data_IF_428783128956
#
_entry.id   IF_428783128956
#
_cell.length_a   1.000
_cell.length_b   1.000
_cell.length_c   1.000
_cell.angle_alpha   90.00
_cell.angle_beta   90.00
_cell.angle_gamma   90.00
#
_symmetry.space_group_name_H-M   'P 1'
#
loop_
_entity.id
_entity.type
_entity.pdbx_description
1 polymer ?
#
# COMPACT_ATOMS: atom_id res chain seq x y z
N UNK A 1 -29.33 40.57 -32.29
CA UNK A 1 -27.93 40.71 -32.28
C UNK A 1 -27.91 40.31 -30.53
N UNK A 2 -28.42 41.08 -29.17
CA UNK A 2 -28.14 40.30 -28.05
C UNK A 2 -28.43 38.54 -27.88
N UNK A 3 -29.13 37.77 -28.66
CA UNK A 3 -29.23 36.51 -28.53
C UNK A 3 -27.90 35.56 -29.06
N UNK A 4 -27.21 35.96 -29.80
CA UNK A 4 -26.39 35.68 -30.54
C UNK A 4 -25.32 35.62 -29.66
N UNK A 5 -24.66 36.94 -29.24
CA UNK A 5 -23.91 37.29 -27.67
C UNK A 5 -24.00 36.36 -26.87
N UNK A 6 -25.22 36.45 -26.29
CA UNK A 6 -25.82 34.81 -24.97
C UNK A 6 -25.37 33.65 -25.33
N UNK A 7 -25.47 33.47 -26.67
CA UNK A 7 -25.15 31.78 -26.67
C UNK A 7 -23.36 31.72 -27.13
N UNK A 8 -22.87 32.80 -27.69
CA UNK A 8 -21.42 32.88 -27.67
C UNK A 8 -21.08 33.00 -26.65
N UNK A 9 -21.16 34.12 -25.65
CA UNK A 9 -20.71 33.84 -24.17
C UNK A 9 -20.85 32.72 -23.05
N UNK A 10 -22.13 31.78 -23.81
CA UNK A 10 -22.51 30.40 -22.89
C UNK A 10 -21.37 29.72 -23.41
N UNK A 11 -21.07 29.81 -24.38
CA UNK A 11 -19.90 28.75 -25.41
C UNK A 11 -18.27 29.00 -24.66
N UNK A 12 -18.32 30.17 -24.48
CA UNK A 12 -16.79 30.60 -24.04
C UNK A 12 -16.78 30.09 -22.51
N UNK A 13 -17.73 29.96 -21.87
CA UNK A 13 -18.51 29.68 -20.62
C UNK A 13 -17.95 28.32 -20.35
N UNK A 14 -18.99 27.12 -21.24
CA UNK A 14 -18.64 25.84 -21.95
C UNK A 14 -16.59 25.65 -21.64
N UNK A 15 -15.40 25.92 -22.26
CA UNK A 15 -14.77 25.94 -22.55
C UNK A 15 -14.02 26.20 -21.61
N UNK A 16 -14.60 27.44 -20.73
CA UNK A 16 -13.55 27.61 -19.59
C UNK A 16 -13.52 26.32 -18.39
N UNK A 17 -15.13 26.03 -18.69
CA UNK A 17 -15.51 25.01 -17.56
C UNK A 17 -14.48 23.66 -17.85
N UNK A 18 -14.60 22.95 -19.28
CA UNK A 18 -13.89 21.93 -19.76
C UNK A 18 -12.59 22.08 -19.22
N UNK A 19 -11.81 23.03 -19.27
CA UNK A 19 -10.21 23.94 -19.20
C UNK A 19 -9.98 23.26 -18.00
N UNK A 20 -10.79 24.19 -17.02
CA UNK A 20 -10.83 23.56 -15.34
C UNK A 20 -10.94 22.53 -14.88
N UNK A 21 -12.18 21.95 -15.61
CA UNK A 21 -12.07 20.41 -14.96
C UNK A 21 -10.98 19.53 -15.50
N UNK A 22 -10.36 19.78 -16.67
CA UNK A 22 -9.07 19.16 -17.14
C UNK A 22 -7.80 19.35 -16.24
N UNK A 23 -8.05 20.88 -15.67
CA UNK A 23 -6.62 20.85 -14.68
C UNK A 23 -7.22 21.00 -13.06
N UNK A 24 -8.32 20.63 -12.74
CA UNK A 24 -8.44 20.41 -11.64
C UNK A 24 -7.92 18.47 -11.44
N UNK A 25 -8.86 18.22 -12.61
CA UNK A 25 -8.35 16.46 -12.48
C UNK A 25 -7.10 16.20 -12.48
N UNK A 26 -5.95 16.98 -13.09
CA UNK A 26 -4.65 16.57 -13.33
C UNK A 26 -3.42 16.75 -11.89
N UNK A 27 -4.39 18.16 -11.22
CA UNK A 27 -3.79 18.35 -10.17
C UNK A 27 -4.41 17.20 -8.80
N UNK A 28 -4.90 17.24 -9.34
CA UNK A 28 -5.92 15.99 -7.99
C UNK A 28 -5.41 14.40 -7.92
N UNK A 29 -4.59 13.98 -9.32
CA UNK A 29 -4.40 13.27 -9.44
C UNK A 29 -2.35 13.08 -9.02
N UNK A 30 -1.76 13.94 -9.37
CA UNK A 30 -0.61 14.71 -8.88
C UNK A 30 -0.38 14.31 -7.41
N UNK A 31 -1.56 15.57 -6.51
CA UNK A 31 -1.30 15.29 -5.60
C UNK A 31 -1.97 14.06 -4.76
N UNK A 32 -2.42 13.09 -5.59
CA UNK A 32 -2.62 11.45 -4.94
C UNK A 32 -1.56 10.81 -5.07
N UNK A 33 -0.82 10.73 -6.54
CA UNK A 33 0.15 10.03 -6.67
C UNK A 33 1.47 10.40 -5.76
N UNK A 34 1.82 11.95 -5.29
CA UNK A 34 2.47 11.99 -4.28
C UNK A 34 2.32 11.73 -3.11
N UNK A 35 0.66 11.43 -2.45
CA UNK A 35 0.23 11.65 -1.21
C UNK A 35 0.57 9.69 -1.11
N UNK A 36 -0.09 8.79 -2.29
CA UNK A 36 1.02 7.63 -1.88
C UNK A 36 2.16 7.43 -2.02
N UNK A 37 3.13 8.07 -2.89
CA UNK A 37 4.59 7.93 -2.60
C UNK A 37 5.03 8.24 -1.28
N UNK A 38 5.01 9.58 -0.72
CA UNK A 38 4.77 9.95 0.71
C UNK A 38 4.09 8.50 1.54
N UNK A 39 2.86 7.96 1.76
CA UNK A 39 2.65 7.24 2.53
C UNK A 39 3.85 6.04 2.63
N UNK A 40 3.76 5.51 1.53
CA UNK A 40 4.91 4.36 0.99
C UNK A 40 6.15 4.44 1.05
N UNK A 41 6.99 5.75 1.49
CA UNK A 41 7.88 6.61 2.12
C UNK A 41 8.23 5.96 3.29
N UNK A 42 7.02 6.66 4.00
CA UNK A 42 7.00 7.06 5.64
C UNK A 42 7.19 5.62 5.92
N UNK A 43 6.17 4.69 5.82
CA UNK A 43 5.61 3.49 6.26
C UNK A 43 7.15 2.62 5.75
N UNK A 44 7.80 2.66 4.56
CA UNK A 44 9.34 2.54 4.79
C UNK A 44 10.17 2.54 5.50
N UNK A 45 10.39 4.16 6.00
CA UNK A 45 11.36 4.64 6.90
C UNK A 45 11.20 4.40 8.07
N UNK A 46 9.53 4.38 8.43
CA UNK A 46 9.44 3.63 10.08
C UNK A 46 9.67 2.56 10.02
N UNK A 47 9.60 1.65 9.35
CA UNK A 47 9.69 0.13 9.17
C UNK A 47 11.59 -0.01 9.06
N UNK A 48 11.95 0.85 8.77
CA UNK A 48 13.95 0.78 8.57
C UNK A 48 14.74 1.09 10.06
N UNK A 49 13.88 0.43 10.57
CA UNK A 49 14.36 -0.04 12.11
C UNK A 49 14.41 -1.38 12.70
N UNK A 50 15.57 -2.16 12.51
CA UNK A 50 15.51 -3.29 12.27
C UNK A 50 14.67 -4.74 11.57
N UNK A 51 13.48 -4.67 11.15
CA UNK A 51 12.63 -5.50 11.13
C UNK A 51 12.07 -5.75 9.69
N UNK A 52 13.27 -5.58 8.37
CA UNK A 52 12.93 -4.27 7.61
C UNK A 52 12.71 -5.65 5.87
N UNK A 53 13.66 -6.81 6.36
CA UNK A 53 13.51 -7.53 4.76
C UNK A 53 12.54 -8.27 4.39
N UNK A 54 11.61 -8.73 5.46
CA UNK A 54 10.35 -9.76 5.05
C UNK A 54 9.27 -8.68 4.79
N UNK A 55 9.26 -7.67 5.54
CA UNK A 55 8.38 -6.20 4.89
C UNK A 55 8.59 -5.47 3.24
N UNK A 56 10.07 -4.78 3.62
CA UNK A 56 10.19 -4.86 1.99
C UNK A 56 10.01 -5.81 1.07
N UNK A 57 10.09 -7.39 0.86
CA UNK A 57 9.84 -8.53 0.20
C UNK A 57 8.08 -8.18 -0.09
N UNK A 58 7.86 -8.46 0.99
CA UNK A 58 6.02 -8.49 0.68
C UNK A 58 5.90 -7.00 0.14
N UNK A 59 5.99 -6.02 0.35
CA UNK A 59 5.71 -4.69 -0.22
C UNK A 59 6.02 -4.27 -1.79
N UNK A 60 7.51 -5.41 -2.01
CA UNK A 60 7.57 -5.27 -3.65
C UNK A 60 6.60 -6.24 -4.14
N UNK A 61 6.60 -7.52 -3.55
CA UNK A 61 5.63 -8.27 -3.99
C UNK A 61 3.95 -8.03 -4.43
N UNK A 62 3.93 -6.93 -3.25
CA UNK A 62 2.22 -6.35 -3.28
C UNK A 62 1.89 -5.40 -4.33
N UNK A 63 3.06 -4.77 -4.63
CA UNK A 63 2.70 -3.59 -5.37
C UNK A 63 3.03 -4.31 -6.61
N UNK A 64 3.79 -5.17 -7.15
CA UNK A 64 3.83 -5.80 -8.32
C UNK A 64 2.56 -6.78 -8.80
N UNK A 65 2.13 -7.33 -8.05
CA UNK A 65 1.38 -8.20 -8.47
C UNK A 65 0.21 -8.21 -7.98
N UNK A 66 -0.14 -7.01 -7.43
CA UNK A 66 -1.90 -6.44 -6.82
C UNK A 66 -1.79 -5.07 -7.31
N UNK A 67 -1.52 -4.01 -6.77
CA UNK A 67 -1.48 -2.87 -6.75
C UNK A 67 -1.46 -2.40 -8.21
N UNK A 68 0.00 -2.93 -8.99
CA UNK A 68 0.42 -1.82 -10.17
C UNK A 68 -0.53 -2.58 -11.16
N UNK A 69 -1.12 -4.14 -10.91
CA UNK A 69 -2.33 -4.64 -12.23
C UNK A 69 -3.66 -4.17 -12.07
N UNK A 70 -4.11 -3.58 -10.97
CA UNK A 70 -6.02 -3.27 -10.71
C UNK A 70 -5.68 -2.07 -10.47
N UNK A 71 -7.24 -1.72 -10.96
CA UNK A 71 -7.83 -0.41 -10.57
C UNK A 71 -8.57 -0.20 -9.48
N UNK A 72 -8.71 0.67 -8.62
CA UNK A 72 -9.48 0.88 -7.37
C UNK A 72 -10.12 2.35 -7.59
N UNK A 73 -11.63 1.60 -6.99
CA UNK A 73 -12.55 3.05 -7.67
C UNK A 73 -12.84 3.54 -5.97
N UNK A 74 -12.07 3.21 -4.53
CA UNK A 74 -11.88 3.26 -3.23
C UNK A 74 -10.90 3.11 -3.00
N UNK A 75 -10.47 3.86 -1.82
CA UNK A 75 -9.32 3.99 -0.72
C UNK A 75 -9.54 2.49 -0.19
N UNK A 76 -11.01 2.23 0.26
CA UNK A 76 -11.79 1.02 1.33
C UNK A 76 -11.09 -0.01 0.28
N UNK A 77 -11.32 -0.17 -0.96
CA UNK A 77 -11.10 -1.24 -1.73
C UNK A 77 -9.62 -1.59 -2.10
N UNK A 78 -8.75 -0.43 -2.12
CA UNK A 78 -7.35 -1.03 -2.13
C UNK A 78 -7.05 -1.55 -0.69
N UNK A 79 -7.66 -0.74 0.75
CA UNK A 79 -6.94 -0.84 2.07
C UNK A 79 -7.59 -3.10 2.12
N UNK A 80 -8.33 -3.14 1.70
CA UNK A 80 -9.67 -4.38 1.67
C UNK A 80 -8.82 -5.16 0.67
N UNK A 81 -7.92 -4.90 -0.48
CA UNK A 81 -7.37 -5.76 -1.03
C UNK A 81 -5.87 -6.05 -0.94
N UNK A 82 -4.93 -4.94 -0.13
CA UNK A 82 -4.01 -5.54 0.47
C UNK A 82 -3.95 -5.88 1.68
N UNK A 83 -5.08 -6.17 2.86
CA UNK A 83 -5.71 -7.14 3.60
C UNK A 83 -5.57 -8.66 3.33
N UNK A 84 -6.41 -8.74 1.74
CA UNK A 84 -6.28 -9.53 1.08
C UNK A 84 -5.22 -10.71 1.29
N UNK A 85 -4.80 -9.97 0.32
CA UNK A 85 -2.65 -9.90 -0.27
C UNK A 85 -2.07 -10.31 1.66
N UNK A 86 -1.91 -9.70 2.02
CA UNK A 86 -1.63 -9.83 3.39
C UNK A 86 -1.79 -11.21 4.27
N UNK A 87 -3.20 -11.84 4.05
CA UNK A 87 -3.44 -12.67 4.33
C UNK A 87 -2.66 -14.21 3.57
N UNK A 88 -2.95 -14.13 2.03
CA UNK A 88 -2.24 -14.76 1.58
C UNK A 88 -0.64 -14.98 1.58
N UNK A 89 0.06 -13.82 1.86
CA UNK A 89 1.45 -13.69 1.43
C UNK A 89 1.95 -14.81 3.23
N UNK A 90 1.21 -14.21 4.04
CA UNK A 90 1.67 -14.80 5.43
C UNK A 90 1.63 -16.33 5.51
N UNK A 91 0.22 -17.15 5.46
CA UNK A 91 -0.82 -17.97 5.36
C UNK A 91 -0.24 -18.94 4.10
N UNK A 92 0.27 -18.72 3.09
CA UNK A 92 -0.05 -19.70 2.05
C UNK A 92 1.10 -19.56 1.14
N UNK A 93 1.99 -17.79 1.34
CA UNK A 93 2.96 -18.11 0.31
C UNK A 93 3.81 -18.74 0.88
N UNK A 94 4.77 -19.25 0.14
CA UNK A 94 5.85 -20.00 0.71
C UNK A 94 7.26 -19.03 -0.25
N UNK A 95 8.37 -19.38 0.41
CA UNK A 95 9.48 -18.41 0.40
C UNK A 95 10.79 -19.37 0.46
N UNK A 96 11.56 -18.98 -1.02
CA UNK A 96 12.87 -19.90 -0.86
C UNK A 96 13.94 -19.16 0.11
N UNK A 97 13.25 -17.98 0.26
CA UNK A 97 14.40 -17.81 1.48
C UNK A 97 14.21 -17.76 2.85
N UNK A 98 13.22 -18.44 3.13
CA UNK A 98 12.82 -19.28 4.45
C UNK A 98 12.68 -20.54 4.60
N UNK A 99 13.16 -21.49 3.55
CA UNK A 99 13.45 -22.68 3.31
C UNK A 99 12.00 -23.13 2.74
N UNK A 100 11.11 -22.36 2.06
CA UNK A 100 10.04 -22.76 1.64
C UNK A 100 8.86 -22.58 2.58
N UNK A 101 9.13 -22.13 3.56
CA UNK A 101 8.15 -21.97 4.88
C UNK A 101 7.63 -20.65 4.45
N UNK A 102 6.15 -20.77 5.20
CA UNK A 102 5.05 -19.32 5.22
C UNK A 102 5.92 -18.58 6.26
N UNK A 103 5.50 -17.23 5.99
CA UNK A 103 6.25 -15.76 6.70
C UNK A 103 5.63 -16.23 8.04
N UNK A 104 4.26 -16.51 8.38
CA UNK A 104 3.84 -16.62 9.55
C UNK A 104 4.40 -18.23 10.67
N UNK A 105 4.57 -18.73 9.61
CA UNK A 105 4.91 -20.08 10.40
C UNK A 105 6.53 -19.70 11.04
N UNK A 106 6.86 -19.01 10.33
CA UNK A 106 8.68 -19.14 10.59
C UNK A 106 8.70 -18.02 11.76
N UNK A 107 7.82 -17.13 12.32
CA UNK A 107 7.23 -16.14 13.12
C UNK A 107 6.94 -16.40 14.49
N UNK A 108 5.94 -17.82 14.19
CA UNK A 108 5.50 -18.32 15.17
C UNK A 108 6.45 -19.44 15.77
N UNK A 109 7.02 -19.81 15.15
CA UNK A 109 8.70 -20.83 15.24
C UNK A 109 9.94 -19.41 16.47
N UNK A 110 10.16 -18.35 15.72
CA UNK A 110 10.36 -17.52 16.57
C UNK A 110 10.26 -17.33 17.89
N UNK A 111 8.72 -16.70 18.23
CA UNK A 111 8.05 -16.97 19.53
C UNK A 111 7.84 -18.36 20.32
N UNK A 112 8.25 -19.54 19.59
CA UNK A 112 7.97 -20.33 20.70
C UNK A 112 9.42 -20.54 21.21
N UNK A 113 10.17 -20.40 20.60
CA UNK A 113 11.91 -20.18 20.74
C UNK A 113 12.09 -19.76 21.79
N UNK A 114 11.47 -17.98 22.01
CA UNK A 114 11.90 -16.78 22.67
C UNK A 114 11.26 -17.53 23.79
N UNK A 115 9.85 -18.08 24.25
CA UNK A 115 9.35 -18.55 25.33
C UNK A 115 9.90 -19.47 25.58
N UNK A 116 10.36 -20.62 25.34
CA UNK A 116 11.25 -21.76 26.00
C UNK A 116 12.49 -21.12 26.57
N UNK A 117 13.36 -20.40 25.89
CA UNK A 117 14.66 -19.38 26.21
C UNK A 117 14.39 -19.10 27.70
N UNK A 118 13.30 -17.97 27.90
CA UNK A 118 13.09 -17.09 29.21
C UNK A 118 12.42 -18.35 30.49
N UNK A 119 11.95 -19.31 29.82
CA UNK A 119 11.64 -20.22 30.85
C UNK A 119 12.89 -21.36 31.25
N UNK A 120 13.74 -21.72 30.47
CA UNK A 120 15.21 -22.20 30.73
C UNK A 120 16.55 -20.84 31.74
N UNK A 121 15.86 -20.01 31.36
CA UNK A 121 17.18 -18.56 32.16
C UNK A 121 16.33 -18.89 33.55
N UNK A 122 15.21 -18.82 34.05
CA UNK A 122 14.78 -19.01 35.25
C UNK A 122 14.85 -20.15 35.81
N UNK A 123 15.39 -21.20 35.73
CA UNK A 123 15.64 -22.63 36.42
C UNK A 123 17.19 -22.43 36.65
N UNK A 124 17.76 -21.77 35.44
CA UNK A 124 19.29 -21.72 36.37
C UNK A 124 19.75 -20.76 36.77
N UNK A 125 19.17 -20.17 37.73
CA UNK A 125 19.23 -18.83 38.60
C UNK A 125 18.41 -19.08 40.27
N UNK A 126 18.09 -19.87 39.99
CA UNK A 126 17.49 -20.81 41.59
C UNK A 126 18.59 -22.43 41.88
#
# INVERSE_FOLDING_TARGET
MAIKEYKDEVALLNEKIDKYAKVVGKITLERFRYYLAAVIDWYSKAVLSWNISNIKRFWRSAKCERIYLNEYNSIKQLKDDVKDYMEFYNYRRFHETLEYQKPMAVYQNSLAVNDRTDTDSDKRVG
#
